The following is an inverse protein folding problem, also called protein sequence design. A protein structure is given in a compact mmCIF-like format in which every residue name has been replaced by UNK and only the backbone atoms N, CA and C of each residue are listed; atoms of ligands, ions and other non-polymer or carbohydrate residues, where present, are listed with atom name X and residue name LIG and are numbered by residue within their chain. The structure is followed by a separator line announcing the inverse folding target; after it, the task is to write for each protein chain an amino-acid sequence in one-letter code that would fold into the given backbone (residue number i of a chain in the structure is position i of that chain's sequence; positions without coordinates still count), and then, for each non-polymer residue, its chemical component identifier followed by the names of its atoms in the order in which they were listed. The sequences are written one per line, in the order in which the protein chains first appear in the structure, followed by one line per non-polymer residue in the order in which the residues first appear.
data_IF_569605787434
#
_entry.id   IF_569605787434
#
_cell.length_a   1.000
_cell.length_b   1.000
_cell.length_c   1.000
_cell.angle_alpha   90.00
_cell.angle_beta   90.00
_cell.angle_gamma   90.00
#
_symmetry.space_group_name_H-M   'P 1'
#
loop_
_entity.id
_entity.type
_entity.pdbx_description
1 polymer ?
#
# COMPACT_ATOMS: atom_id res chain seq x y z
N UNK A 1 0.52 -14.57 -0.69
CA UNK A 1 1.85 -13.64 -1.25
C UNK A 1 0.26 -12.37 -1.25
N UNK A 2 1.16 -11.03 -0.67
CA UNK A 2 0.97 -9.70 -0.50
C UNK A 2 0.84 -9.06 -2.07
N UNK A 3 -0.18 -8.57 -2.85
CA UNK A 3 -0.15 -7.93 -3.98
C UNK A 3 -0.27 -6.55 -4.28
N UNK A 4 -0.22 -5.64 -5.10
CA UNK A 4 -0.67 -4.67 -5.21
C UNK A 4 -1.56 -4.14 -6.34
N UNK A 5 -2.91 -3.76 -6.05
CA UNK A 5 -3.57 -3.58 -7.11
C UNK A 5 -4.42 -2.28 -7.41
N UNK A 6 -4.56 -2.07 -8.52
CA UNK A 6 -5.16 -0.59 -9.41
C UNK A 6 -6.61 -1.32 -9.51
N UNK A 7 -7.54 -1.00 -8.73
CA UNK A 7 -8.96 -1.05 -9.00
C UNK A 7 -9.93 -0.34 -9.91
N UNK A 8 -9.48 0.85 -10.51
CA UNK A 8 -9.06 1.45 -11.49
C UNK A 8 -9.09 0.55 -12.99
N UNK A 9 -7.91 0.01 -13.22
CA UNK A 9 -7.63 -0.92 -14.49
C UNK A 9 -7.85 -2.24 -14.00
N UNK A 10 -8.84 -2.91 -12.95
CA UNK A 10 -8.57 -3.86 -12.95
C UNK A 10 -7.41 -5.00 -12.57
N UNK A 11 -6.46 -4.23 -12.10
CA UNK A 11 -5.40 -5.30 -12.14
C UNK A 11 -4.20 -5.45 -10.88
N UNK A 12 -3.64 -6.31 -10.93
CA UNK A 12 -2.73 -6.48 -9.87
C UNK A 12 -1.18 -6.77 -10.15
N UNK A 13 -0.87 -6.80 -9.24
CA UNK A 13 0.97 -7.19 -9.48
C UNK A 13 1.62 -7.74 -8.25
N UNK A 14 2.41 -8.40 -8.29
CA UNK A 14 3.07 -9.13 -7.16
C UNK A 14 4.67 -8.74 -6.98
N UNK A 15 5.42 -8.96 -6.34
CA UNK A 15 6.61 -9.14 -5.61
C UNK A 15 7.34 -9.13 -6.88
N UNK A 16 7.22 -10.09 -7.38
CA UNK A 16 8.10 -11.12 -8.81
C UNK A 16 7.84 -9.90 -9.45
N UNK A 17 6.78 -9.60 -10.17
CA UNK A 17 6.35 -8.75 -11.65
C UNK A 17 7.14 -7.22 -11.58
N UNK A 18 7.03 -6.98 -10.06
CA UNK A 18 8.16 -5.71 -9.91
C UNK A 18 9.39 -5.95 -10.03
N UNK A 19 10.00 -6.84 -9.60
CA UNK A 19 11.52 -7.26 -10.02
C UNK A 19 11.80 -7.66 -11.08
N UNK A 20 10.71 -8.09 -11.87
CA UNK A 20 10.87 -8.77 -13.27
C UNK A 20 10.91 -7.53 -14.18
N UNK A 21 10.24 -6.42 -13.58
CA UNK A 21 10.50 -5.26 -14.47
C UNK A 21 9.17 -5.32 -15.67
N UNK A 22 8.11 -6.10 -15.17
CA UNK A 22 6.86 -6.13 -15.76
C UNK A 22 6.24 -4.89 -16.23
N UNK A 23 6.49 -4.38 -14.74
CA UNK A 23 5.52 -2.56 -14.29
C UNK A 23 6.14 -2.23 -13.80
N UNK A 24 6.14 -0.51 -13.90
CA UNK A 24 6.71 0.23 -13.18
C UNK A 24 5.63 1.06 -12.41
N UNK A 25 5.59 1.30 -10.80
CA UNK A 25 4.98 1.83 -10.45
C UNK A 25 5.29 3.19 -9.80
N UNK A 26 4.19 4.68 -10.62
CA UNK A 26 4.90 5.64 -10.11
C UNK A 26 4.12 6.21 -8.91
N UNK A 27 4.77 7.12 -8.01
CA UNK A 27 4.45 7.47 -6.36
C UNK A 27 2.63 7.68 -6.71
N UNK A 28 2.28 7.71 -6.09
CA UNK A 28 0.88 7.84 -5.67
C UNK A 28 0.25 7.62 -4.35
N UNK A 29 -0.76 7.82 -4.13
CA UNK A 29 -1.57 7.50 -2.78
C UNK A 29 -2.07 6.18 -2.75
N UNK A 30 -1.57 5.13 -1.48
CA UNK A 30 -2.04 3.82 -1.75
C UNK A 30 -2.77 3.27 -0.10
N UNK A 31 -3.98 2.46 -0.49
CA UNK A 31 -4.02 1.70 0.90
C UNK A 31 -3.49 0.75 0.90
N UNK A 32 -2.99 0.93 2.55
CA UNK A 32 -2.44 -0.49 2.55
C UNK A 32 -2.99 -1.38 3.80
N UNK A 33 -2.82 -2.46 3.00
CA UNK A 33 -3.75 -3.07 4.38
C UNK A 33 -2.79 -4.27 5.12
N UNK A 34 -2.67 -4.06 6.56
CA UNK A 34 -1.64 -4.98 7.48
C UNK A 34 -2.96 -6.45 8.08
N UNK A 35 -2.28 -7.73 8.18
CA UNK A 35 -3.02 -8.61 8.60
C UNK A 35 -3.52 -8.47 9.94
N UNK A 36 -3.01 -7.66 10.35
CA UNK A 36 -3.08 -7.72 12.28
C UNK A 36 -2.90 -6.35 12.85
N UNK A 37 -3.49 -5.77 13.95
CA UNK A 37 -2.82 -4.48 14.76
C UNK A 37 -1.54 -4.09 14.97
N UNK A 38 -0.98 -4.98 15.56
CA UNK A 38 0.11 -5.44 15.83
C UNK A 38 1.17 -4.92 14.92
N UNK A 39 0.94 -5.92 13.89
CA UNK A 39 1.68 -5.51 12.63
C UNK A 39 1.94 -4.02 12.08
N UNK A 40 0.40 -3.30 11.99
CA UNK A 40 0.59 -1.87 11.77
C UNK A 40 1.83 -0.95 12.41
N UNK A 41 1.77 -1.07 14.15
CA UNK A 41 3.35 -0.76 14.41
C UNK A 41 4.34 -0.90 13.96
N UNK A 42 4.42 -2.28 13.90
CA UNK A 42 5.81 -2.93 13.25
C UNK A 42 6.23 -2.32 11.89
N UNK A 43 5.31 -2.41 11.04
CA UNK A 43 5.65 -1.91 10.08
C UNK A 43 5.34 -0.58 9.85
N UNK A 44 4.88 0.63 10.66
CA UNK A 44 5.34 1.87 10.55
C UNK A 44 6.50 2.58 11.08
N UNK A 45 6.89 1.57 12.50
CA UNK A 45 8.22 2.14 12.69
C UNK A 45 9.46 1.66 11.95
N UNK A 46 9.09 0.55 11.27
CA UNK A 46 10.24 0.21 9.82
C UNK A 46 10.46 0.79 9.04
N UNK A 47 9.16 1.57 8.28
CA UNK A 47 9.22 2.51 7.25
C UNK A 47 9.43 3.96 7.68
N UNK A 48 9.43 4.34 8.94
CA UNK A 48 9.99 4.96 9.23
C UNK A 48 11.44 5.63 9.67
N UNK A 49 12.27 4.02 9.49
CA UNK A 49 13.77 3.99 9.79
C UNK A 49 14.10 3.98 8.58
N UNK A 50 13.55 3.06 7.97
CA UNK A 50 14.30 2.39 6.45
C UNK A 50 14.00 3.72 5.41
N UNK A 51 12.76 4.76 5.29
CA UNK A 51 12.33 5.82 4.36
C UNK A 51 12.01 7.21 4.91
N UNK A 52 12.12 7.05 6.13
CA UNK A 52 11.90 8.35 7.27
C UNK A 52 10.37 8.81 6.48
N UNK A 53 9.62 7.62 6.22
CA UNK A 53 7.76 7.83 6.06
C UNK A 53 7.10 7.62 6.72
N UNK A 54 6.11 8.67 6.82
CA UNK A 54 4.96 8.51 7.83
C UNK A 54 3.56 8.61 6.64
N UNK A 55 3.01 7.96 7.30
CA UNK A 55 1.07 7.91 6.57
C UNK A 55 0.41 9.03 6.43
N UNK A 56 -0.12 9.04 5.78
CA UNK A 56 -1.24 10.47 5.92
C UNK A 56 -2.27 9.94 6.90
N UNK A 57 -2.41 8.80 6.90
CA UNK A 57 -3.57 8.43 7.98
C UNK A 57 -3.77 6.70 8.11
N UNK A 58 -3.89 6.78 9.16
CA UNK A 58 -3.94 5.53 9.91
C UNK A 58 -5.66 5.15 10.28
N UNK A 59 -6.25 3.70 9.90
CA UNK A 59 -6.95 3.52 9.97
C UNK A 59 -6.84 2.14 11.09
N UNK A 60 -6.76 2.38 12.28
CA UNK A 60 -6.39 1.95 13.70
C UNK A 60 -7.71 0.47 13.66
N UNK A 61 -8.60 0.83 13.40
CA UNK A 61 -10.00 -0.21 13.41
C UNK A 61 -10.02 -1.11 11.84
N UNK A 62 -9.29 -0.89 10.78
CA UNK A 62 -9.29 -1.79 9.70
C UNK A 62 -7.88 -1.97 9.48
N UNK A 63 -6.81 -1.71 10.47
CA UNK A 63 -5.84 -2.24 10.60
C UNK A 63 -5.02 -1.66 9.07
N UNK A 64 -5.40 -0.53 8.37
CA UNK A 64 -4.90 -0.28 7.18
C UNK A 64 -4.18 1.60 7.64
N UNK A 65 -3.29 1.52 6.30
CA UNK A 65 -2.55 2.87 6.37
C UNK A 65 -2.73 3.26 4.88
N UNK A 66 -2.84 4.31 4.96
CA UNK A 66 -2.85 5.22 4.00
C UNK A 66 -1.56 6.48 3.70
N UNK A 67 -1.01 6.12 2.80
CA UNK A 67 -0.06 7.17 2.35
C UNK A 67 0.81 7.37 0.93
N UNK A 68 1.28 7.97 0.82
CA UNK A 68 2.62 8.07 -0.57
C UNK A 68 3.43 7.12 -0.86
N UNK A 69 3.38 5.99 -1.53
CA UNK A 69 4.04 4.78 -2.25
C UNK A 69 5.17 5.47 -3.03
N UNK A 70 6.15 4.67 -3.21
CA UNK A 70 6.87 4.70 -5.02
C UNK A 70 7.09 3.32 -4.90
N UNK A 71 7.31 2.69 -5.87
CA UNK A 71 8.07 1.17 -6.21
C UNK A 71 9.02 0.82 -5.38
N UNK A 72 10.02 2.20 -4.56
CA UNK A 72 10.60 0.80 -3.84
C UNK A 72 10.14 1.06 -2.37
N UNK A 73 9.01 1.70 -1.91
CA UNK A 73 8.30 1.39 -0.91
C UNK A 73 7.01 0.34 -0.91
N UNK A 74 6.88 0.10 -2.79
CA UNK A 74 5.80 -0.79 -2.51
C UNK A 74 6.32 -2.34 -2.37
N UNK A 75 7.90 -2.17 -3.73
CA UNK A 75 8.39 -4.05 -3.20
C UNK A 75 8.95 -3.80 -2.01
N UNK A 76 9.60 -2.80 -0.68
CA UNK A 76 9.57 -3.52 0.13
C UNK A 76 8.70 -3.68 0.94
N UNK A 77 7.18 -3.26 1.17
CA UNK A 77 6.08 -3.96 1.77
C UNK A 77 5.31 -5.15 1.42
N UNK A 78 5.60 -5.16 -0.14
CA UNK A 78 5.43 -6.64 -0.74
C UNK A 78 6.80 -8.29 -0.51
N UNK A 79 7.08 -7.32 0.23
CA UNK A 79 8.25 -8.03 0.57
C UNK A 79 8.08 -8.75 2.30
N UNK A 80 6.91 -7.95 2.84
CA UNK A 80 6.67 -8.43 4.00
C UNK A 80 5.49 -9.25 4.57
N UNK A 81 5.94 -10.40 5.34
CA UNK A 81 4.84 -11.40 5.89
C UNK A 81 3.80 -10.43 6.53
N UNK A 82 3.93 -9.51 7.10
CA UNK A 82 2.75 -8.80 7.64
C UNK A 82 1.51 -7.89 7.21
N UNK A 83 2.13 -8.08 5.59
CA UNK A 83 1.06 -7.64 4.50
C UNK A 83 -0.11 -8.43 4.37
N UNK A 84 -1.15 -7.92 4.06
CA UNK A 84 -2.11 -8.68 3.14
C UNK A 84 -2.04 -8.00 2.02
N UNK A 85 -2.44 -6.78 1.80
CA UNK A 85 -2.23 -6.23 0.37
C UNK A 85 -2.11 -4.48 0.25
N UNK A 86 -1.70 -4.40 -0.87
CA UNK A 86 -1.70 -3.26 -1.47
C UNK A 86 -2.62 -2.54 -2.13
N UNK A 87 -3.20 -1.38 -2.46
CA UNK A 87 -4.41 -1.01 -2.96
C UNK A 87 -4.52 0.31 -3.74
N UNK A 88 -4.30 0.47 -5.04
CA UNK A 88 -3.79 2.35 -5.32
C UNK A 88 -5.12 2.89 -4.48
N UNK A 89 -5.26 3.89 -3.89
CA UNK A 89 -6.34 4.91 -3.41
C UNK A 89 -6.42 5.27 -4.67
N UNK A 90 -7.14 5.42 -5.75
CA UNK A 90 -8.06 5.72 -7.37
C UNK A 90 -9.60 6.29 -6.90
N UNK A 91 -9.52 7.13 -6.72
CA UNK A 91 -10.75 8.01 -6.89
C UNK A 91 -12.17 7.37 -6.64
N UNK A 92 -12.34 7.94 -5.37
CA UNK A 92 -13.94 7.63 -5.07
C UNK A 92 -14.35 9.53 -5.26
N UNK A 93 -15.24 9.21 -6.28
CA UNK A 93 -16.19 10.32 -6.66
C UNK A 93 -17.36 9.70 -6.53
N UNK A 94 -17.88 10.87 -5.36
CA UNK A 94 -19.63 10.75 -5.10
C UNK A 94 -20.01 12.17 -5.07
N UNK A 95 -20.50 12.00 -6.36
CA UNK A 95 -21.60 13.46 -6.14
C UNK A 95 -22.73 13.22 -5.90
N UNK A 96 -23.47 13.63 -4.73
CA UNK A 96 -25.25 13.43 -4.85
C UNK A 96 -25.43 14.87 -4.39
N UNK A 97 -25.77 15.46 -5.46
CA UNK A 97 -26.29 16.76 -5.56
C UNK A 97 -27.92 16.31 -5.29
N UNK A 98 -28.40 17.47 -4.02
CA UNK A 98 -30.27 17.38 -3.67
C UNK A 98 -29.61 19.15 -4.58
#
# INVERSE_FOLDING_TARGET
MATVGFPSQGKTYSLADLEAGKVEIAEGAFITKIKNAEGVATVLAALEKEFQWKPTSVLTSMDMVVGKLDQAKIAWLLAREELEFIEADGIVTICEKS
#
